data_IF_805978084002
#
_entry.id   IF_805978084002
#
_cell.length_a   1.000
_cell.length_b   1.000
_cell.length_c   1.000
_cell.angle_alpha   90.00
_cell.angle_beta   90.00
_cell.angle_gamma   90.00
#
_symmetry.space_group_name_H-M   'P 1'
#
loop_
_entity.id
_entity.type
_entity.pdbx_description
1 polymer ?
#
# COMPACT_ATOMS: atom_id res chain seq x y z
N UNK A 1 8.90 -25.72 2.94
CA UNK A 1 9.65 -23.63 3.23
C UNK A 1 8.97 -23.31 4.23
N UNK A 2 9.77 -22.88 5.43
CA UNK A 2 9.24 -22.52 6.59
C UNK A 2 8.12 -20.98 6.23
N UNK A 3 6.68 -21.30 7.26
CA UNK A 3 6.28 -19.83 7.41
C UNK A 3 6.75 -18.94 8.12
N UNK A 4 6.57 -17.87 8.01
CA UNK A 4 6.84 -16.65 8.75
C UNK A 4 6.79 -16.80 10.41
N UNK A 5 7.56 -16.95 11.20
CA UNK A 5 7.79 -16.77 12.53
C UNK A 5 8.57 -15.87 13.48
N UNK A 6 9.42 -14.86 13.29
CA UNK A 6 10.21 -14.08 14.07
C UNK A 6 10.16 -12.52 12.59
N UNK A 7 9.38 -11.97 12.96
CA UNK A 7 8.86 -10.49 12.18
C UNK A 7 9.71 -9.95 12.73
N UNK A 8 9.94 -8.90 11.16
CA UNK A 8 10.44 -7.38 11.90
C UNK A 8 9.49 -6.45 10.82
N UNK A 9 9.26 -5.60 11.28
CA UNK A 9 8.24 -4.58 10.29
C UNK A 9 9.33 -3.15 10.68
N UNK A 10 10.01 -2.69 9.29
CA UNK A 10 10.26 -1.29 8.86
C UNK A 10 8.71 -0.34 9.14
N UNK A 11 8.25 0.86 9.16
CA UNK A 11 7.46 1.75 9.45
C UNK A 11 6.56 1.54 9.69
N UNK A 12 6.09 0.44 10.30
CA UNK A 12 5.11 0.22 11.14
C UNK A 12 4.33 1.28 12.07
N UNK A 13 4.64 2.47 12.50
CA UNK A 13 3.99 3.71 12.74
C UNK A 13 3.11 4.59 11.48
N UNK A 14 4.28 4.09 10.16
CA UNK A 14 3.39 4.59 9.24
C UNK A 14 2.15 4.57 8.88
N UNK A 15 1.36 5.29 7.34
CA UNK A 15 0.14 4.94 6.98
C UNK A 15 -0.53 3.60 6.69
N UNK A 16 0.80 2.80 6.47
CA UNK A 16 0.29 1.35 5.53
C UNK A 16 0.64 0.65 6.76
N UNK A 17 2.15 0.57 7.37
CA UNK A 17 2.70 -0.16 8.73
C UNK A 17 1.84 -0.43 9.80
N UNK A 18 1.19 0.91 9.88
CA UNK A 18 0.26 0.72 11.24
C UNK A 18 -1.28 -0.31 10.90
N UNK A 19 -1.60 -0.60 9.69
CA UNK A 19 -2.55 -1.36 9.57
C UNK A 19 -2.33 -2.55 9.17
N UNK A 20 -0.89 -2.89 8.56
CA UNK A 20 -0.29 -4.05 8.50
C UNK A 20 -0.02 -5.01 10.06
N UNK A 21 0.44 -3.92 10.93
CA UNK A 21 0.60 -4.40 12.45
C UNK A 21 -0.62 -4.67 12.94
N UNK A 22 -1.57 -3.57 12.74
CA UNK A 22 -2.66 -4.04 13.60
C UNK A 22 -3.74 -5.56 12.78
N UNK A 23 -3.05 -6.09 11.63
CA UNK A 23 -3.64 -7.01 10.81
C UNK A 23 -2.86 -8.55 11.80
N UNK A 24 -1.74 -8.80 12.21
CA UNK A 24 -0.70 -8.97 12.63
C UNK A 24 -1.18 -9.04 14.39
N UNK A 25 -1.23 -8.18 14.72
CA UNK A 25 -1.51 -8.56 16.16
C UNK A 25 -2.69 -9.06 16.96
N UNK A 26 -3.81 -9.76 16.33
CA UNK A 26 -4.65 -10.24 16.64
C UNK A 26 -4.24 -11.79 16.85
N UNK A 27 -3.45 -11.86 15.66
CA UNK A 27 -3.07 -13.53 15.06
C UNK A 27 -1.26 -13.55 15.84
N UNK A 28 -1.10 -13.27 16.69
CA UNK A 28 0.39 -12.89 17.35
C UNK A 28 0.10 -14.44 17.83
N UNK A 29 -0.58 -15.31 18.45
CA UNK A 29 0.03 -17.00 18.49
C UNK A 29 0.53 -17.53 17.38
N UNK A 30 0.37 -17.08 16.24
CA UNK A 30 0.85 -17.90 15.09
C UNK A 30 2.16 -16.89 14.79
N UNK A 31 2.73 -16.46 15.79
CA UNK A 31 4.30 -15.66 15.39
C UNK A 31 5.06 -15.77 16.55
N UNK A 32 6.55 -16.14 16.81
CA UNK A 32 7.08 -16.27 17.86
C UNK A 32 7.31 -15.31 18.23
N UNK A 33 8.07 -14.03 17.09
CA UNK A 33 8.46 -12.48 17.55
C UNK A 33 7.96 -11.24 16.81
N UNK A 34 7.87 -10.48 17.08
CA UNK A 34 7.19 -9.39 16.49
C UNK A 34 7.44 -7.97 17.00
N UNK A 35 8.88 -7.60 15.98
CA UNK A 35 9.20 -6.22 16.07
C UNK A 35 9.27 -5.14 15.37
N UNK A 36 9.51 -3.98 15.83
CA UNK A 36 9.42 -3.08 14.91
C UNK A 36 11.17 -2.34 14.81
N UNK A 37 11.25 -1.63 13.56
CA UNK A 37 12.52 -1.10 13.76
C UNK A 37 12.15 0.78 13.15
N UNK A 38 11.91 1.21 14.14
CA UNK A 38 12.13 3.13 14.06
C UNK A 38 12.63 4.25 14.61
N UNK A 39 12.59 5.04 13.67
CA UNK A 39 13.82 6.03 13.51
C UNK A 39 13.24 6.89 15.20
N UNK A 40 14.72 7.19 15.86
CA UNK A 40 14.91 7.92 16.95
C UNK A 40 13.82 9.57 17.44
N UNK A 41 13.85 9.92 15.94
CA UNK A 41 13.01 10.84 15.76
C UNK A 41 11.25 10.34 15.84
N UNK A 42 11.13 9.17 15.34
CA UNK A 42 9.77 8.48 15.77
C UNK A 42 9.61 8.28 16.97
N UNK A 43 10.35 7.93 17.59
CA UNK A 43 10.60 7.38 19.23
C UNK A 43 9.91 8.58 19.96
N UNK A 44 10.62 9.77 19.66
CA UNK A 44 10.50 10.83 20.15
C UNK A 44 9.05 11.84 20.06
N UNK A 45 8.69 11.76 18.99
CA UNK A 45 7.35 12.08 18.46
C UNK A 45 6.03 11.51 17.99
N UNK A 46 6.01 9.98 18.85
CA UNK A 46 5.12 9.31 18.52
C UNK A 46 4.85 8.15 20.11
N UNK A 47 5.59 8.66 20.87
CA UNK A 47 5.50 8.38 22.50
C UNK A 47 4.45 7.25 22.65
N UNK A 48 3.43 7.67 22.63
CA UNK A 48 1.84 7.04 22.87
C UNK A 48 1.87 6.12 22.04
N UNK A 49 1.71 5.98 20.95
CA UNK A 49 1.59 5.00 19.92
C UNK A 49 2.71 3.99 20.02
N UNK A 50 3.94 4.65 20.56
CA UNK A 50 5.01 2.90 20.56
C UNK A 50 4.82 2.27 21.90
N UNK A 51 4.08 2.94 23.25
CA UNK A 51 4.16 2.75 24.14
C UNK A 51 2.91 1.62 24.01
N UNK A 52 1.98 2.21 23.20
CA UNK A 52 0.95 1.10 23.37
C UNK A 52 1.18 -0.55 22.56
N UNK A 53 2.01 0.19 21.92
CA UNK A 53 2.61 -1.11 20.75
C UNK A 53 3.50 -1.91 21.69
N UNK A 54 4.22 -1.43 22.99
CA UNK A 54 5.02 -2.44 23.92
C UNK A 54 3.63 -3.02 25.14
N UNK A 55 2.75 -2.41 25.27
CA UNK A 55 1.87 -2.94 26.29
C UNK A 55 1.06 -4.67 25.23
N UNK A 56 0.68 -4.16 23.80
CA UNK A 56 0.89 -5.15 23.13
C UNK A 56 1.64 -6.26 23.01
N UNK A 57 3.08 -6.27 23.38
CA UNK A 57 3.88 -6.95 23.26
C UNK A 57 4.62 -6.85 21.91
N UNK A 58 4.37 -6.02 21.32
CA UNK A 58 5.29 -5.46 20.46
C UNK A 58 6.73 -5.08 20.86
N UNK A 59 7.92 -6.26 20.35
CA UNK A 59 9.34 -5.23 20.58
C UNK A 59 9.46 -4.33 19.74
N UNK A 60 10.15 -3.28 20.27
CA UNK A 60 10.34 -1.82 19.62
C UNK A 60 11.32 -1.57 19.48
N UNK A 61 12.47 -1.59 18.56
CA UNK A 61 14.18 -1.23 18.51
C UNK A 61 13.93 -0.07 17.77
N UNK A 62 14.87 0.75 18.42
CA UNK A 62 14.90 2.14 18.06
C UNK A 62 16.66 2.28 17.69
N UNK A 63 16.53 2.81 16.30
CA UNK A 63 17.54 3.33 15.48
C UNK A 63 17.59 3.80 14.18
N UNK A 64 19.05 3.83 13.32
CA UNK A 64 18.49 4.57 11.68
C UNK A 64 18.84 3.79 11.02
N UNK A 65 18.18 3.81 10.31
CA UNK A 65 17.65 2.51 8.62
C UNK A 65 19.47 2.91 8.24
N UNK A 66 19.88 3.36 8.24
CA UNK A 66 21.26 3.87 7.54
C UNK A 66 22.55 3.69 8.45
N UNK A 67 22.45 3.06 9.69
CA UNK A 67 23.47 2.33 10.21
C UNK A 67 23.13 1.04 10.41
N UNK A 68 23.67 0.35 9.52
CA UNK A 68 24.22 -0.77 8.94
C UNK A 68 24.41 -2.03 10.36
N UNK A 69 24.96 -1.75 11.86
CA UNK A 69 24.97 -1.92 12.73
C UNK A 69 23.62 -2.41 13.47
N UNK A 70 23.30 -1.32 13.80
CA UNK A 70 21.47 -1.27 14.66
C UNK A 70 20.73 -2.60 13.72
N UNK A 71 20.95 -2.37 12.17
CA UNK A 71 20.01 -2.94 11.40
C UNK A 71 20.62 -4.59 11.51
N UNK A 72 21.78 -4.79 11.22
CA UNK A 72 22.33 -6.60 11.85
C UNK A 72 21.56 -6.62 12.93
N UNK A 73 21.81 -5.93 13.85
CA UNK A 73 21.66 -6.05 15.25
C UNK A 73 19.87 -6.60 15.06
N UNK A 74 18.98 -5.86 14.57
CA UNK A 74 17.63 -6.13 14.70
C UNK A 74 17.45 -7.31 13.71
N UNK A 75 18.10 -7.82 12.92
CA UNK A 75 17.95 -8.92 12.37
C UNK A 75 17.86 -9.81 12.99
N UNK A 76 19.05 -10.57 13.97
CA UNK A 76 19.07 -11.21 14.63
C UNK A 76 18.29 -11.96 15.40
N UNK A 77 17.83 -13.18 14.79
CA UNK A 77 16.82 -14.04 14.97
C UNK A 77 15.53 -13.70 14.59
N UNK A 78 15.48 -12.79 13.49
CA UNK A 78 14.74 -12.76 12.40
C UNK A 78 14.63 -13.39 11.23
N UNK A 79 13.51 -14.25 10.79
CA UNK A 79 13.20 -14.70 9.66
C UNK A 79 12.35 -13.77 8.61
N UNK A 80 11.51 -13.06 8.57
CA UNK A 80 11.32 -12.53 7.90
C UNK A 80 10.96 -11.16 7.97
N UNK A 81 11.42 -10.31 6.79
CA UNK A 81 11.62 -8.91 7.39
C UNK A 81 10.25 -8.26 6.18
N UNK A 82 9.35 -7.39 6.70
CA UNK A 82 8.39 -6.43 6.09
C UNK A 82 9.04 -5.10 6.47
N UNK A 83 8.69 -4.69 4.76
CA UNK A 83 9.02 -2.71 4.91
C UNK A 83 7.72 -2.34 4.44
N UNK A 84 7.21 -1.15 5.41
CA UNK A 84 6.17 -0.43 4.69
C UNK A 84 6.62 1.07 4.78
N UNK A 85 8.15 1.27 4.45
CA UNK A 85 8.88 2.80 4.47
C UNK A 85 8.27 3.38 3.58
N UNK A 86 7.88 4.62 3.63
CA UNK A 86 6.91 5.87 3.35
C UNK A 86 8.01 6.27 1.59
N UNK A 87 6.91 6.79 0.46
CA UNK A 87 8.02 7.14 -0.72
C UNK A 87 9.15 7.94 -0.34
N UNK A 88 9.59 8.88 0.29
CA UNK A 88 10.41 9.27 0.32
C UNK A 88 11.99 8.45 0.87
N UNK A 89 11.80 7.07 1.71
CA UNK A 89 12.85 6.30 1.91
C UNK A 89 12.51 5.27 1.29
N UNK A 90 12.43 5.15 0.03
CA UNK A 90 12.40 3.74 -1.00
C UNK A 90 13.11 3.71 -1.27
N UNK A 91 14.39 4.23 -1.40
CA UNK A 91 15.82 4.27 -2.12
C UNK A 91 16.74 3.30 -0.52
N UNK A 92 16.11 3.75 0.74
CA UNK A 92 17.07 2.74 2.14
C UNK A 92 16.30 1.43 1.55
N UNK A 93 15.43 1.14 1.15
CA UNK A 93 15.47 -0.52 0.98
C UNK A 93 16.35 -1.35 0.24
N UNK A 94 17.19 -0.61 -0.79
CA UNK A 94 18.22 -1.96 -1.00
C UNK A 94 19.27 -2.01 -0.21
N UNK A 95 19.89 -0.94 0.47
CA UNK A 95 20.72 -1.28 1.69
C UNK A 95 20.17 -2.62 3.02
N UNK A 96 18.61 -2.18 2.91
CA UNK A 96 18.04 -3.06 4.15
C UNK A 96 17.99 -4.77 3.73
N UNK A 97 17.56 -4.81 2.54
CA UNK A 97 17.68 -6.09 1.80
C UNK A 97 18.82 -7.05 1.42
N UNK A 98 19.69 -6.07 1.03
CA UNK A 98 21.61 -6.65 0.72
C UNK A 98 21.68 -7.04 2.11
N UNK A 99 21.56 -6.80 3.62
CA UNK A 99 21.53 -7.30 4.82
C UNK A 99 20.95 -8.37 5.44
N UNK A 100 19.83 -8.02 4.65
CA UNK A 100 18.76 -9.41 4.80
C UNK A 100 19.55 -10.38 4.04
N UNK A 101 19.56 -10.30 2.94
CA UNK A 101 20.27 -11.66 2.22
C UNK A 101 21.58 -11.98 2.97
N UNK A 102 22.56 -11.31 3.51
CA UNK A 102 23.68 -11.64 3.95
C UNK A 102 23.04 -11.92 5.33
N UNK A 103 22.03 -11.38 5.94
CA UNK A 103 21.94 -12.28 7.67
C UNK A 103 21.70 -14.06 7.56
N UNK A 104 21.84 -14.53 8.55
CA UNK A 104 22.09 -16.12 8.39
C UNK A 104 20.41 -16.86 8.82
N UNK A 105 19.77 -15.51 9.29
CA UNK A 105 18.44 -16.25 9.79
C UNK A 105 17.15 -15.45 8.62
N UNK A 106 17.45 -14.48 8.26
CA UNK A 106 15.97 -14.14 7.28
C UNK A 106 16.58 -14.61 6.11
N UNK A 107 15.08 -15.05 5.74
CA UNK A 107 14.78 -16.06 4.74
C UNK A 107 13.71 -15.06 3.91
N UNK A 108 13.12 -14.26 4.09
CA UNK A 108 11.91 -13.74 3.62
C UNK A 108 12.18 -12.06 3.43
N UNK A 109 11.59 -11.48 2.64
CA UNK A 109 11.47 -9.73 2.49
C UNK A 109 10.29 -9.26 1.80
N UNK A 110 9.56 -8.94 2.40
CA UNK A 110 8.42 -8.17 1.51
C UNK A 110 8.72 -6.18 1.94
N UNK A 111 9.09 -6.38 0.64
CA UNK A 111 9.55 -5.08 0.50
C UNK A 111 8.28 -3.64 -0.07
N UNK A 112 8.02 -2.64 0.64
CA UNK A 112 7.38 -1.65 0.26
C UNK A 112 6.78 -1.34 -0.71
N UNK A 113 5.62 -2.13 -1.26
CA UNK A 113 4.97 -1.91 -2.46
C UNK A 113 4.02 -1.71 -2.41
N UNK A 114 2.62 -1.97 -1.71
CA UNK A 114 0.99 -1.98 -1.29
C UNK A 114 0.45 -0.66 -1.58
N UNK A 115 0.77 -1.26 -3.37
CA UNK A 115 0.43 -0.04 -4.31
C UNK A 115 0.15 -0.90 -6.06
N UNK A 116 -0.12 0.60 -6.61
CA UNK A 116 0.05 -0.15 -7.87
C UNK A 116 1.20 -0.78 -8.61
N UNK A 117 0.94 -2.41 -9.32
CA UNK A 117 1.68 -2.48 -10.10
C UNK A 117 3.15 -1.77 -10.84
N UNK A 118 3.94 -1.90 -10.34
CA UNK A 118 5.29 -1.45 -11.22
C UNK A 118 5.33 -1.63 -12.57
N UNK A 119 4.93 -3.03 -13.09
CA UNK A 119 4.73 -3.95 -14.49
C UNK A 119 3.33 -3.93 -14.89
N UNK A 120 2.57 -2.87 -14.53
CA UNK A 120 1.04 -2.90 -15.09
C UNK A 120 1.36 -3.09 -16.32
N UNK A 121 1.60 -2.42 -17.09
CA UNK A 121 2.32 -2.15 -18.65
C UNK A 121 3.28 -1.67 -19.42
N UNK A 122 3.30 -1.71 -20.68
CA UNK A 122 4.92 -1.73 -21.30
C UNK A 122 5.67 0.11 -20.70
N UNK A 123 3.94 1.39 -20.67
CA UNK A 123 4.12 2.62 -20.08
C UNK A 123 4.72 2.83 -18.72
N UNK A 124 4.93 1.87 -17.96
CA UNK A 124 5.43 1.57 -16.20
C UNK A 124 6.76 1.90 -16.26
N UNK A 125 7.39 1.55 -17.40
CA UNK A 125 8.80 1.64 -16.98
C UNK A 125 9.81 3.04 -17.21
N UNK A 126 8.11 3.75 -17.58
CA UNK A 126 8.96 5.51 -17.50
C UNK A 126 7.87 6.47 -16.75
N UNK A 127 6.78 6.07 -15.71
CA UNK A 127 6.69 6.33 -14.90
C UNK A 127 7.23 6.82 -13.83
N UNK A 128 7.45 7.89 -13.47
CA UNK A 128 8.28 8.66 -12.61
C UNK A 128 7.68 8.49 -11.36
N UNK A 129 7.09 7.90 -10.61
CA UNK A 129 6.02 7.55 -9.72
C UNK A 129 6.83 6.13 -9.50
N UNK A 130 7.35 5.11 -10.71
CA UNK A 130 7.43 4.13 -9.96
C UNK A 130 9.42 3.98 -10.11
N UNK A 131 9.59 5.03 -10.44
CA UNK A 131 11.35 4.67 -11.05
C UNK A 131 11.81 4.22 -9.78
N UNK A 132 11.61 4.24 -8.28
CA UNK A 132 12.14 4.13 -7.34
C UNK A 132 12.41 2.54 -6.79
N UNK A 133 10.78 1.94 -7.02
CA UNK A 133 10.31 0.55 -6.86
C UNK A 133 10.88 -0.40 -7.79
N UNK A 134 11.44 0.42 -8.97
CA UNK A 134 11.66 0.13 -10.46
C UNK A 134 12.97 -0.46 -9.90
N UNK A 135 13.97 0.09 -9.68
CA UNK A 135 15.15 -0.34 -9.40
C UNK A 135 15.36 -1.05 -7.36
N UNK A 136 14.45 -1.21 -6.89
CA UNK A 136 14.11 -1.97 -5.71
C UNK A 136 14.16 -3.26 -6.39
N UNK A 137 13.17 -3.38 -6.94
CA UNK A 137 12.80 -5.36 -7.95
C UNK A 137 13.69 -5.54 -8.24
N UNK A 138 14.43 -4.37 -9.88
CA UNK A 138 15.36 -5.14 -10.26
C UNK A 138 16.33 -5.55 -9.38
N UNK A 139 16.63 -4.90 -8.01
CA UNK A 139 17.88 -5.19 -7.06
C UNK A 139 17.65 -6.54 -5.76
N UNK A 140 16.40 -7.26 -5.77
CA UNK A 140 15.86 -8.20 -5.46
C UNK A 140 16.06 -9.07 -6.59
N UNK A 141 15.72 -8.97 -7.80
CA UNK A 141 15.58 -10.23 -9.19
C UNK A 141 16.56 -10.41 -9.57
N UNK A 142 17.65 -9.24 -9.52
CA UNK A 142 18.97 -9.31 -10.87
C UNK A 142 20.69 -9.35 -9.79
N UNK A 143 20.77 -9.09 -8.51
CA UNK A 143 21.35 -9.11 -7.59
C UNK A 143 21.40 -10.04 -6.12
N UNK A 144 20.44 -10.44 -6.23
CA UNK A 144 19.83 -11.40 -5.10
C UNK A 144 19.39 -13.23 -5.32
N UNK A 145 20.42 -14.13 -4.65
CA UNK A 145 19.90 -15.33 -5.05
C UNK A 145 18.49 -15.23 -4.36
N UNK A 146 18.12 -16.17 -4.75
CA UNK A 146 16.50 -16.76 -4.24
C UNK A 146 16.89 -18.40 -3.12
N UNK A 147 17.72 -18.19 -3.00
CA UNK A 147 18.26 -19.57 -1.94
C UNK A 147 18.93 -18.52 -1.38
N UNK A 148 19.56 -17.20 -0.92
CA UNK A 148 19.61 -15.99 0.25
C UNK A 148 18.51 -15.80 0.84
N UNK A 149 17.69 -15.24 -0.33
CA UNK A 149 16.77 -14.51 0.38
C UNK A 149 15.37 -14.49 -0.73
N UNK A 150 14.27 -15.56 -0.44
CA UNK A 150 13.25 -15.17 -1.00
C UNK A 150 12.29 -13.87 -0.92
N UNK A 151 11.59 -13.43 -1.89
CA UNK A 151 10.90 -12.34 -1.70
C UNK A 151 9.26 -12.14 -2.20
N UNK A 152 8.37 -11.49 -1.53
CA UNK A 152 6.92 -11.22 -2.37
C UNK A 152 6.68 -9.84 -2.38
N UNK A 153 6.34 -9.30 -3.52
CA UNK A 153 6.09 -7.95 -3.68
C UNK A 153 4.03 -8.18 -4.17
N UNK A 154 3.60 -7.86 -2.40
CA UNK A 154 2.72 -7.20 -2.47
C UNK A 154 1.56 -6.24 -2.90
N UNK A 155 1.07 -6.68 -3.82
CA UNK A 155 0.56 -4.95 -4.95
C UNK A 155 -0.69 -5.08 -4.77
N UNK A 156 -1.18 -4.01 -3.98
CA UNK A 156 -2.65 -3.98 -3.77
C UNK A 156 -3.19 -2.68 -4.45
N UNK A 157 -3.09 -2.38 -5.52
CA UNK A 157 -3.61 -1.47 -5.76
C UNK A 157 -3.86 0.10 -5.38
N UNK A 158 -4.51 0.99 -5.55
CA UNK A 158 -4.57 2.08 -4.48
C UNK A 158 -5.14 1.67 -3.51
N UNK A 159 -5.26 2.72 -2.63
CA UNK A 159 -5.81 2.87 -1.24
C UNK A 159 -7.26 3.60 -1.53
N UNK A 160 -8.69 3.01 -1.29
CA UNK A 160 -9.64 3.26 -1.24
C UNK A 160 -9.99 4.68 -0.80
N UNK A 161 -9.59 4.34 0.34
CA UNK A 161 -9.24 6.35 1.26
C UNK A 161 -9.19 7.43 0.84
N UNK A 162 -7.66 6.52 -0.03
CA UNK A 162 -7.27 7.89 -0.67
C UNK A 162 -7.76 8.16 -1.82
N UNK A 163 -8.31 7.51 -2.60
CA UNK A 163 -9.46 7.32 -4.29
C UNK A 163 -10.76 8.17 -3.95
N UNK A 164 -11.21 7.96 -2.69
CA UNK A 164 -12.46 8.76 -2.86
C UNK A 164 -12.50 9.99 -2.06
N UNK A 165 -11.07 10.35 -1.41
CA UNK A 165 -11.03 11.64 -1.46
C UNK A 165 -10.80 13.22 -2.14
N UNK A 166 -12.03 13.98 -2.20
CA UNK A 166 -11.62 14.88 -2.86
C UNK A 166 -10.45 15.62 -2.20
N UNK A 167 -9.40 16.44 -3.31
CA UNK A 167 -8.31 17.22 -2.30
C UNK A 167 -8.21 18.98 -3.29
N UNK A 168 -8.74 19.61 -2.16
CA UNK A 168 -8.33 20.85 -2.54
C UNK A 168 -7.61 21.60 -3.09
N UNK A 169 -7.72 21.85 -4.67
CA UNK A 169 -6.40 22.14 -4.95
C UNK A 169 -5.83 21.18 -6.33
N UNK A 170 -6.74 19.92 -5.82
CA UNK A 170 -5.98 18.89 -6.80
C UNK A 170 -7.56 18.53 -7.57
N UNK A 171 -8.87 19.06 -8.14
CA UNK A 171 -10.06 18.41 -8.57
C UNK A 171 -9.68 18.07 -9.68
N UNK A 172 -8.81 18.20 -10.57
CA UNK A 172 -8.31 17.80 -11.70
C UNK A 172 -8.50 15.93 -11.91
N UNK A 173 -7.42 15.55 -10.27
CA UNK A 173 -7.05 14.50 -9.62
C UNK A 173 -8.87 13.70 -9.06
N UNK A 174 -9.59 14.07 -9.40
CA UNK A 174 -11.33 13.44 -9.11
C UNK A 174 -11.08 13.11 -7.64
N UNK A 175 -12.33 12.77 -7.23
CA UNK A 175 -12.94 12.52 -6.07
C UNK A 175 -14.48 12.64 -5.29
N UNK A 176 -14.47 13.07 -3.49
CA UNK A 176 -15.91 12.89 -3.88
C UNK A 176 -15.79 13.43 -2.64
N UNK A 177 -16.62 14.64 -1.94
CA UNK A 177 -16.93 15.66 -0.91
C UNK A 177 -17.97 15.67 -0.53
N UNK A 178 -18.26 14.54 0.55
CA UNK A 178 -19.56 13.57 0.94
C UNK A 178 -20.07 14.52 1.81
N UNK A 179 -19.15 16.03 2.35
CA UNK A 179 -20.19 16.79 3.23
C UNK A 179 -20.79 17.82 2.18
N UNK A 180 -19.74 18.41 1.38
CA UNK A 180 -20.03 19.18 0.32
C UNK A 180 -21.19 18.70 -0.64
N UNK A 181 -21.39 17.27 -0.90
CA UNK A 181 -22.29 16.61 -1.91
C UNK A 181 -21.97 16.78 -3.25
N UNK A 182 -20.12 16.71 -3.22
CA UNK A 182 -19.40 17.28 -4.58
C UNK A 182 -19.31 15.76 -4.92
N UNK A 183 -19.25 15.77 -6.31
CA UNK A 183 -17.88 14.73 -6.83
C UNK A 183 -17.08 15.19 -8.49
N UNK A 184 -16.13 14.48 -8.65
CA UNK A 184 -15.82 14.71 -9.63
C UNK A 184 -15.27 13.54 -10.18
N UNK A 185 -16.06 12.85 -11.20
CA UNK A 185 -15.43 11.18 -11.64
C UNK A 185 -14.34 11.72 -12.51
N UNK A 186 -13.48 10.74 -12.65
CA UNK A 186 -12.62 10.40 -13.90
C UNK A 186 -13.08 9.57 -15.28
N UNK A 187 -12.88 10.07 -15.95
CA UNK A 187 -13.47 9.13 -17.75
C UNK A 187 -14.60 9.17 -17.99
N UNK A 188 -14.63 8.59 -18.83
CA UNK A 188 -16.41 8.52 -19.22
C UNK A 188 -17.37 8.28 -18.79
N UNK A 189 -18.35 8.29 -18.63
CA UNK A 189 -19.99 7.63 -18.35
C UNK A 189 -19.79 6.17 -18.58
N UNK A 190 -19.84 5.31 -17.39
CA UNK A 190 -19.63 3.93 -17.69
C UNK A 190 -18.33 3.21 -18.01
N UNK A 191 -17.02 3.36 -17.98
CA UNK A 191 -16.15 3.36 -18.46
C UNK A 191 -15.17 3.64 -16.98
N UNK A 192 -13.50 3.16 -17.26
CA UNK A 192 -12.85 3.29 -15.91
C UNK A 192 -13.28 2.38 -14.76
N UNK A 193 -13.13 1.32 -15.11
CA UNK A 193 -13.02 0.18 -13.59
C UNK A 193 -11.90 0.13 -13.36
N UNK A 194 -11.54 0.29 -11.96
CA UNK A 194 -10.44 0.46 -10.86
C UNK A 194 -10.51 -0.37 -10.04
N UNK A 195 -9.45 -1.63 -9.62
CA UNK A 195 -9.43 -2.15 -8.66
C UNK A 195 -8.63 -1.15 -7.51
N UNK A 196 -9.54 -1.50 -6.41
CA UNK A 196 -9.51 -0.92 -4.93
C UNK A 196 -8.84 -1.79 -4.02
N UNK A 197 -8.47 -1.38 -2.97
CA UNK A 197 -7.88 -1.71 -1.70
C UNK A 197 -7.70 -0.96 -0.41
N UNK A 198 -8.92 -1.27 0.78
CA UNK A 198 -9.17 -0.60 1.45
C UNK A 198 -7.72 -0.42 2.63
N UNK A 199 -7.24 0.81 3.36
CA UNK A 199 -6.16 0.70 3.54
C UNK A 199 -5.90 -0.80 5.12
N UNK A 200 -7.05 -0.74 5.30
CA UNK A 200 -7.28 -2.36 6.42
C UNK A 200 -6.94 -3.35 5.92
N UNK A 201 -7.68 -4.02 4.78
CA UNK A 201 -7.75 -4.74 4.05
C UNK A 201 -6.24 -5.15 3.23
N UNK A 202 -5.14 -3.87 3.10
CA UNK A 202 -3.82 -3.92 3.07
C UNK A 202 -2.98 -5.04 4.30
N UNK A 203 -3.46 -4.75 5.03
CA UNK A 203 -3.13 -5.43 6.71
C UNK A 203 -3.23 -6.98 6.36
N UNK A 204 -5.09 -6.94 6.38
CA UNK A 204 -5.22 -8.16 6.34
C UNK A 204 -4.59 -9.10 4.67
N UNK A 205 -4.24 -8.78 3.67
CA UNK A 205 -3.84 -9.34 2.52
C UNK A 205 -2.36 -9.37 2.85
N UNK A 206 -1.36 -8.50 3.58
CA UNK A 206 -0.01 -8.60 3.83
C UNK A 206 -0.03 -9.97 4.86
N UNK A 207 -0.97 -9.80 6.01
CA UNK A 207 -1.02 -10.94 6.93
C UNK A 207 -1.16 -12.38 6.27
N UNK A 208 -2.38 -12.43 5.45
CA UNK A 208 -2.59 -13.65 4.47
C UNK A 208 -1.34 -14.03 3.76
N UNK A 209 -0.94 -13.04 3.38
CA UNK A 209 0.93 -13.67 2.58
C UNK A 209 1.74 -14.47 3.03
N UNK A 210 1.75 -13.98 4.33
CA UNK A 210 2.59 -14.98 5.85
C UNK A 210 2.02 -15.88 6.14
N UNK A 211 0.63 -15.97 6.54
CA UNK A 211 -0.04 -17.18 7.22
C UNK A 211 -0.23 -18.17 6.17
N UNK A 212 -0.24 -17.84 4.58
CA UNK A 212 -0.37 -18.49 3.35
C UNK A 212 0.58 -18.68 2.46
N UNK A 213 1.91 -18.75 2.81
CA UNK A 213 3.13 -18.60 2.11
C UNK A 213 3.32 -20.46 1.59
N UNK A 214 3.52 -20.02 0.14
CA UNK A 214 3.47 -21.30 -0.25
C UNK A 214 5.15 -20.85 -1.54
N UNK A 215 5.69 -22.24 -2.46
CA UNK A 215 6.12 -21.80 -3.61
C UNK A 215 5.83 -20.61 -4.60
N UNK A 216 3.85 -20.75 -4.76
CA UNK A 216 3.78 -19.98 -5.92
C UNK A 216 3.58 -18.17 -5.13
N UNK A 217 3.73 -18.10 -3.74
CA UNK A 217 3.38 -16.77 -3.42
C UNK A 217 4.97 -16.02 -2.87
N UNK A 218 5.54 -16.76 -3.13
CA UNK A 218 7.09 -16.56 -2.91
C UNK A 218 7.77 -16.47 -4.32
N UNK A 219 9.03 -15.19 -4.44
CA UNK A 219 9.31 -14.55 -5.31
C UNK A 219 8.54 -14.30 -6.59
N UNK A 220 7.54 -14.19 -6.66
CA UNK A 220 6.38 -13.11 -6.93
C UNK A 220 5.88 -12.05 -6.89
N UNK A 221 5.09 -11.36 -7.82
CA UNK A 221 4.35 -10.14 -7.51
C UNK A 221 2.80 -10.93 -7.38
N UNK A 222 2.32 -10.75 -6.27
CA UNK A 222 1.12 -10.98 -5.66
C UNK A 222 -0.20 -9.88 -6.06
N UNK A 223 -0.49 -9.70 -6.63
CA UNK A 223 -1.73 -8.72 -7.44
C UNK A 223 -3.12 -9.29 -7.03
N UNK A 224 -3.60 -8.21 -5.60
CA UNK A 224 -4.38 -8.09 -4.76
C UNK A 224 -5.45 -7.69 -4.55
N UNK A 225 -6.34 -7.54 -4.68
CA UNK A 225 -7.43 -6.40 -3.66
C UNK A 225 -8.59 -6.88 -3.03
N UNK A 226 -9.07 -5.68 -2.57
CA UNK A 226 -10.47 -5.63 -2.15
C UNK A 226 -11.94 -5.59 -3.06
N UNK A 227 -11.67 -5.10 -3.66
CA UNK A 227 -12.62 -4.85 -5.04
C UNK A 227 -12.48 -4.18 -6.17
N UNK A 228 -13.77 -4.05 -7.28
CA UNK A 228 -13.25 -3.30 -8.26
C UNK A 228 -15.07 -3.00 -8.90
N UNK A 229 -14.47 -1.58 -9.14
CA UNK A 229 -15.60 -0.68 -8.98
C UNK A 229 -15.18 0.06 -10.33
N UNK A 230 -16.21 0.87 -10.64
CA UNK A 230 -15.85 2.54 -11.76
C UNK A 230 -16.37 3.50 -10.29
N UNK A 231 -16.19 4.93 -11.16
CA UNK A 231 -16.91 6.30 -10.72
C UNK A 231 -18.03 6.55 -10.64
N UNK A 232 -18.40 5.54 -11.49
CA UNK A 232 -20.14 5.87 -11.68
C UNK A 232 -20.65 5.22 -10.60
N UNK A 233 -20.28 3.83 -10.16
CA UNK A 233 -20.67 2.69 -9.00
C UNK A 233 -20.56 3.52 -8.05
N UNK A 234 -19.24 4.15 -7.33
CA UNK A 234 -19.20 4.56 -6.30
C UNK A 234 -20.01 5.95 -5.83
N UNK A 235 -20.65 6.68 -7.14
CA UNK A 235 -21.18 7.54 -7.26
C UNK A 235 -22.90 7.23 -7.00
N UNK A 236 -22.71 6.19 -7.65
CA UNK A 236 -24.32 5.71 -7.28
C UNK A 236 -24.55 4.79 -5.72
N UNK A 237 -23.61 4.54 -5.24
CA UNK A 237 -23.41 4.03 -4.27
C UNK A 237 -23.59 4.93 -2.49
N UNK A 238 -23.07 6.17 -3.18
CA UNK A 238 -22.88 7.47 -2.09
C UNK A 238 -24.73 7.90 -2.58
N UNK A 239 -25.15 7.97 -3.60
CA UNK A 239 -26.26 8.49 -3.31
C UNK A 239 -27.60 7.41 -2.78
N UNK A 240 -27.07 6.33 -2.80
CA UNK A 240 -27.88 4.56 -2.53
C UNK A 240 -28.09 5.07 -1.03
N UNK A 241 -26.99 5.33 -0.45
CA UNK A 241 -26.68 5.53 0.99
C UNK A 241 -27.34 6.69 1.75
N UNK A 242 -27.30 7.15 1.07
CA UNK A 242 -27.51 9.31 1.34
C UNK A 242 -28.78 9.51 0.70
N UNK A 243 -30.14 8.55 1.07
CA UNK A 243 -31.25 8.71 0.62
C UNK A 243 -31.69 9.00 -0.88
N UNK A 244 -30.58 9.07 -1.34
CA UNK A 244 -30.61 9.55 -2.80
C UNK A 244 -31.40 11.30 -3.75
N UNK A 245 -30.47 11.69 -2.49
CA UNK A 245 -30.12 13.51 -2.12
C UNK A 245 -29.16 13.82 -3.05
N UNK A 246 -29.49 14.59 -3.82
CA UNK A 246 -28.75 15.53 -4.85
C UNK A 246 -27.50 15.99 -4.74
N UNK A 247 -26.44 15.33 -5.69
CA UNK A 247 -25.01 15.70 -5.62
C UNK A 247 -24.66 17.06 -6.65
N UNK A 248 -23.51 17.36 -6.69
CA UNK A 248 -22.60 18.49 -7.49
C UNK A 248 -22.00 17.65 -8.30
N UNK A 249 -22.43 16.69 -9.68
CA UNK A 249 -21.61 15.90 -10.16
C UNK A 249 -21.12 16.45 -11.31
N UNK A 250 -19.44 16.50 -11.50
CA UNK A 250 -19.11 16.75 -13.17
C UNK A 250 -17.93 15.64 -13.50
N UNK A 251 -17.38 16.33 -14.41
CA UNK A 251 -16.04 14.99 -14.51
C UNK A 251 -14.89 15.42 -15.26
N UNK A 252 -14.00 14.78 -14.97
CA UNK A 252 -12.66 15.25 -15.68
C UNK A 252 -12.32 14.01 -16.67
N UNK A 253 -12.03 14.21 -17.95
CA UNK A 253 -11.96 13.45 -18.81
C UNK A 253 -10.22 13.09 -18.41
N UNK A 254 -9.55 11.96 -19.21
CA UNK A 254 -8.59 11.49 -18.89
C UNK A 254 -7.39 11.95 -20.05
N UNK A 255 -7.78 13.21 -21.06
CA UNK A 255 -7.30 14.17 -21.50
C UNK A 255 -7.02 15.31 -20.90
N UNK A 256 -8.09 15.71 -20.39
CA UNK A 256 -7.66 16.77 -19.47
C UNK A 256 -6.75 16.79 -18.05
N UNK A 257 -6.73 15.04 -17.67
CA UNK A 257 -6.00 14.75 -16.40
C UNK A 257 -4.68 14.75 -17.13
N UNK A 258 -4.40 14.24 -18.32
CA UNK A 258 -3.14 14.42 -18.69
C UNK A 258 -2.53 15.72 -18.94
N UNK A 259 -3.36 16.92 -19.45
CA UNK A 259 -2.60 17.87 -19.36
C UNK A 259 -2.15 18.52 -17.94
N UNK A 260 -3.04 18.38 -16.92
CA UNK A 260 -3.18 18.88 -15.49
C UNK A 260 -1.52 18.06 -15.42
N UNK A 261 -1.49 17.15 -15.17
CA UNK A 261 -0.02 16.45 -14.37
C UNK A 261 0.95 16.67 -16.05
N UNK A 262 0.92 16.92 -17.09
CA UNK A 262 2.32 17.55 -17.54
C UNK A 262 2.40 19.02 -17.36
N UNK A 263 1.43 19.58 -16.79
CA UNK A 263 1.27 21.03 -16.13
C UNK A 263 2.30 21.24 -14.84
N UNK A 264 1.84 19.97 -14.24
CA UNK A 264 2.37 19.81 -13.05
C UNK A 264 3.95 18.88 -12.59
N UNK A 265 4.08 18.55 -13.72
CA UNK A 265 5.78 18.15 -13.78
C UNK A 265 6.21 19.30 -14.44
N UNK A 266 6.13 20.48 -15.51
CA UNK A 266 6.51 20.90 -15.95
C UNK A 266 7.17 22.10 -14.77
N UNK A 267 5.98 22.20 -13.93
CA UNK A 267 6.21 23.19 -13.00
C UNK A 267 6.69 22.54 -11.74
N UNK A 268 6.97 21.45 -11.80
CA UNK A 268 7.74 20.98 -10.31
C UNK A 268 6.75 20.59 -9.09
N UNK A 269 5.60 20.75 -9.10
CA UNK A 269 4.55 20.45 -8.46
C UNK A 269 4.56 19.05 -7.72
N UNK A 270 4.76 18.61 -6.60
CA UNK A 270 4.72 17.77 -5.71
C UNK A 270 3.47 17.00 -6.19
N UNK A 271 1.96 17.61 -6.35
CA UNK A 271 1.17 16.95 -6.93
C UNK A 271 1.65 16.16 -8.18
N UNK A 272 1.78 16.39 -9.03
CA UNK A 272 2.31 15.83 -10.34
C UNK A 272 2.22 13.95 -10.50
N UNK A 273 2.78 13.77 -9.39
CA UNK A 273 2.62 12.09 -8.39
C UNK A 273 1.21 11.57 -8.65
N UNK A 274 0.68 12.43 -7.57
CA UNK A 274 -1.15 12.11 -7.82
C UNK A 274 -1.71 12.28 -8.65
N UNK A 275 -1.49 13.33 -10.02
CA UNK A 275 -2.06 13.24 -10.93
C UNK A 275 -2.02 12.33 -11.56
N UNK A 276 -0.57 11.34 -12.10
CA UNK A 276 0.12 10.45 -12.77
C UNK A 276 -0.76 9.52 -11.86
N UNK A 277 -0.60 9.19 -10.91
CA UNK A 277 -1.37 7.63 -10.04
C UNK A 277 -2.83 8.03 -10.94
N UNK A 278 -3.33 8.79 -10.94
CA UNK A 278 -5.02 8.90 -10.79
C UNK A 278 -5.12 8.83 -12.75
N UNK A 279 -4.08 9.25 -13.35
CA UNK A 279 -4.33 8.60 -14.94
C UNK A 279 -4.03 7.35 -15.09
N UNK A 280 -2.72 6.91 -14.38
CA UNK A 280 -2.64 5.04 -14.17
C UNK A 280 -4.18 4.40 -14.03
N UNK A 281 -4.63 4.65 -12.89
CA UNK A 281 -5.54 4.30 -12.21
C UNK A 281 -7.20 4.25 -13.11
N UNK A 282 -7.40 5.87 -14.15
CA UNK A 282 -8.19 5.82 -14.71
C UNK A 282 -8.02 5.07 -16.19
N UNK A 283 -6.94 4.89 -16.68
CA UNK A 283 -6.38 4.05 -17.88
C UNK A 283 -6.38 2.81 -17.24
N UNK A 284 -6.98 2.18 -16.29
CA UNK A 284 -7.20 0.20 -16.17
C UNK A 284 -5.35 0.23 -15.87
N UNK A 285 -4.50 0.99 -15.32
CA UNK A 285 -3.57 0.30 -14.78
C UNK A 285 -3.43 -0.34 -13.07
N UNK A 286 -4.46 -0.87 -12.83
CA UNK A 286 -5.03 -1.82 -11.40
C UNK A 286 -5.78 -2.95 -12.21
N UNK A 287 -6.07 -3.23 -13.38
CA UNK A 287 -7.40 -4.12 -13.50
C UNK A 287 -6.20 -5.12 -14.09
N UNK A 288 -5.72 -6.11 -12.92
CA UNK A 288 -4.73 -7.48 -13.53
C UNK A 288 -5.58 -8.40 -13.84
N UNK A 289 -5.11 -9.46 -15.17
CA UNK A 289 -5.28 -10.27 -15.76
C UNK A 289 -5.72 -11.45 -14.87
N UNK A 290 -4.94 -11.70 -13.09
CA UNK A 290 -5.23 -12.34 -12.49
C UNK A 290 -5.24 -11.90 -11.20
N UNK A 291 -5.95 -11.92 -9.85
CA UNK A 291 -5.66 -11.73 -8.98
C UNK A 291 -5.48 -12.96 -8.25
N UNK A 292 -4.21 -12.46 -7.04
CA UNK A 292 -3.48 -13.50 -6.25
C UNK A 292 -4.25 -13.84 -4.43
N UNK A 293 -5.63 -13.54 -4.88
CA UNK A 293 -5.98 -13.44 -3.20
C UNK A 293 -6.44 -14.86 -2.97
N UNK A 294 -6.54 -15.85 -3.95
CA UNK A 294 -7.03 -16.80 -3.61
C UNK A 294 -5.67 -18.10 -3.40
N UNK A 295 -4.41 -17.74 -4.03
CA UNK A 295 -3.31 -18.26 -3.30
C UNK A 295 -2.87 -17.49 -2.17
N UNK A 296 -2.88 -17.03 -1.59
CA UNK A 296 -3.79 -16.46 0.08
C UNK A 296 -4.37 -16.28 0.66
N UNK A 297 -5.21 -17.45 0.65
CA UNK A 297 -6.48 -18.24 1.73
C UNK A 297 -7.75 -17.41 0.84
N UNK A 298 -7.98 -16.79 0.14
CA UNK A 298 -8.86 -15.63 -0.06
C UNK A 298 -9.42 -15.01 1.02
N UNK A 299 -8.70 -14.11 2.07
CA UNK A 299 -9.60 -13.58 2.51
C UNK A 299 -10.78 -12.79 2.92
N UNK A 300 -11.05 -12.67 3.54
CA UNK A 300 -12.34 -11.28 3.74
C UNK A 300 -12.19 -10.46 3.74
N UNK A 301 -12.18 -9.75 2.62
CA UNK A 301 -11.76 -7.99 2.46
C UNK A 301 -13.30 -7.40 2.40
N UNK A 302 -13.12 -6.00 2.34
CA UNK A 302 -14.70 -5.19 2.33
C UNK A 302 -14.88 -5.14 0.74
N UNK A 303 -16.28 -4.48 0.93
CA UNK A 303 -16.69 -4.28 -0.21
C UNK A 303 -16.84 -2.99 -0.77
N UNK A 304 -17.37 -2.46 -1.94
CA UNK A 304 -18.03 -0.98 -2.25
C UNK A 304 -18.77 -0.11 -1.14
N UNK A 305 -19.58 -1.09 -0.69
CA UNK A 305 -20.84 -0.63 0.00
C UNK A 305 -20.10 -0.07 1.26
N UNK A 306 -19.24 -1.19 1.96
CA UNK A 306 -18.66 -1.24 3.47
C UNK A 306 -17.72 0.32 3.10
N UNK A 307 -16.94 0.44 2.28
CA UNK A 307 -16.25 1.61 1.73
C UNK A 307 -16.65 3.04 1.95
N UNK A 308 -17.70 2.72 1.56
CA UNK A 308 -19.52 4.14 1.14
C UNK A 308 -19.79 4.46 2.66
N UNK A 309 -20.04 2.83 3.07
CA UNK A 309 -20.82 3.57 4.78
C UNK A 309 -19.41 3.70 5.48
N UNK A 310 -18.52 3.70 5.63
CA UNK A 310 -17.38 4.19 6.44
C UNK A 310 -16.84 5.78 6.02
N UNK A 311 -17.03 6.03 5.19
CA UNK A 311 -16.57 7.56 4.20
C UNK A 311 -17.50 8.34 5.09
N UNK A 312 -19.05 8.15 4.68
CA UNK A 312 -20.30 8.77 5.37
C UNK A 312 -19.92 8.80 6.80
N UNK A 313 -19.71 7.72 7.17
CA UNK A 313 -19.69 7.66 8.78
C UNK A 313 -18.32 8.37 9.61
N UNK A 314 -17.06 8.71 8.96
CA UNK A 314 -16.36 9.55 8.85
C UNK A 314 -16.34 10.67 8.73
N UNK A 315 -17.59 11.11 7.62
CA UNK A 315 -17.88 12.82 7.41
C UNK A 315 -18.68 13.48 8.52
N UNK A 316 -19.85 12.38 9.24
CA UNK A 316 -20.83 12.42 10.05
C UNK A 316 -19.75 12.98 11.46
N UNK A 317 -18.64 12.41 11.42
CA UNK A 317 -17.78 12.56 13.21
C UNK A 317 -17.27 13.87 12.84
N UNK A 318 -16.89 14.78 11.78
CA UNK A 318 -16.18 16.00 11.71
C UNK A 318 -17.32 17.27 11.62
#
# INVERSE_FOLDING_TARGET
MSLAKNILLFGATGNIGSFILDAILPERSQFGRIAIFTSPHTAETKVSQLNKLKEQGVEVIVGNVEDENAVKAAYEGIDTVISALGRNTLAQQIPLIKLAAASPTVKWFLPSEYGTDIKYGPASANEKPHQLKLKVRAYLENEISRDDLAYSYVVTGPFAEMYLHLVPGLEAAGGWDVKGRRAILLGEKGKGEVSLTTMKDVGTLVLNTLLHATAETRNAALCVNSFTTSPDQIQAEFERQLDGQPWDVSRTSLEKLREAEAAAWEAGNPAATVLTLRRIWGEGGTLYAKRANGLIGEPKVMGLEDVVANEIQRVSKL
#
